data_IF_371745040441
#
_entry.id   IF_371745040441
#
_cell.length_a   1.000
_cell.length_b   1.000
_cell.length_c   1.000
_cell.angle_alpha   90.00
_cell.angle_beta   90.00
_cell.angle_gamma   90.00
#
_symmetry.space_group_name_H-M   'P 1'
#
loop_
_entity.id
_entity.type
_entity.pdbx_description
1 polymer ?
#
# COMPACT_ATOMS: atom_id res chain seq x y z
N UNK A 1 -13.85 14.40 -1.51
CA UNK A 1 -13.20 13.62 -1.30
C UNK A 1 -13.54 12.29 -2.10
N UNK A 2 -12.37 11.38 -2.60
CA UNK A 2 -12.30 9.96 -3.11
C UNK A 2 -11.61 9.36 -2.29
N UNK A 3 -12.14 8.00 -1.87
CA UNK A 3 -11.72 7.20 -0.96
C UNK A 3 -10.77 6.43 -1.91
N UNK A 4 -9.51 5.93 -1.59
CA UNK A 4 -8.30 5.33 -2.10
C UNK A 4 -7.31 4.82 -1.43
N UNK A 5 -6.88 3.53 -1.67
CA UNK A 5 -6.23 2.42 -0.86
C UNK A 5 -5.01 2.60 -1.46
N UNK A 6 -3.99 2.70 0.07
CA UNK A 6 -2.31 3.01 -0.98
C UNK A 6 -1.75 1.59 0.04
N UNK A 7 -1.14 0.81 -0.79
CA UNK A 7 -0.39 -0.57 -0.21
C UNK A 7 1.21 0.10 -0.20
N UNK A 8 1.57 -0.05 1.31
CA UNK A 8 3.00 0.27 2.11
C UNK A 8 4.09 -1.12 2.43
N UNK A 9 5.11 -1.40 1.40
CA UNK A 9 5.75 -1.58 1.58
C UNK A 9 7.13 -1.89 2.09
N UNK A 10 8.31 -2.15 2.89
CA UNK A 10 9.59 -1.96 3.31
C UNK A 10 10.33 -3.05 3.63
N UNK A 11 11.59 -3.28 2.94
CA UNK A 11 12.18 -4.57 3.88
C UNK A 11 13.70 -3.80 4.08
N UNK A 12 13.99 -2.68 3.99
CA UNK A 12 15.11 -1.84 4.63
C UNK A 12 14.99 -0.91 5.71
N UNK A 13 15.94 -0.71 6.48
CA UNK A 13 15.98 0.60 7.50
C UNK A 13 15.03 0.60 8.38
N UNK A 14 14.86 -1.06 9.03
CA UNK A 14 14.02 -0.97 9.89
C UNK A 14 12.54 -0.80 9.75
N UNK A 15 11.77 -1.18 8.72
CA UNK A 15 10.69 -1.84 8.28
C UNK A 15 9.31 -1.05 8.75
N UNK A 16 9.14 -1.71 9.94
CA UNK A 16 8.04 -0.81 10.85
C UNK A 16 7.95 0.76 11.37
N UNK A 17 9.64 1.01 11.40
CA UNK A 17 9.80 2.41 11.26
C UNK A 17 9.29 2.92 9.96
N UNK A 18 9.48 2.67 8.97
CA UNK A 18 9.39 3.28 7.82
C UNK A 18 8.00 3.52 7.59
N UNK A 19 7.17 2.37 7.76
CA UNK A 19 5.72 2.44 7.66
C UNK A 19 4.83 3.27 8.62
N UNK A 20 5.49 3.21 9.49
CA UNK A 20 4.85 4.34 10.50
C UNK A 20 5.41 5.78 10.14
N UNK A 21 6.47 6.04 9.60
CA UNK A 21 6.57 7.29 9.23
C UNK A 21 6.07 7.50 8.20
N UNK A 22 5.76 6.88 7.21
CA UNK A 22 5.03 6.84 5.93
C UNK A 22 3.34 7.25 6.40
N UNK A 23 2.54 6.65 7.69
CA UNK A 23 1.59 6.86 7.74
C UNK A 23 1.47 8.32 8.02
N UNK A 24 2.49 8.57 9.02
CA UNK A 24 2.61 10.24 9.40
C UNK A 24 2.41 11.03 8.34
N UNK A 25 3.28 10.89 7.21
CA UNK A 25 3.66 11.73 6.18
C UNK A 25 2.10 11.78 5.51
N UNK A 26 1.14 10.38 5.22
CA UNK A 26 0.19 10.47 4.44
C UNK A 26 -0.89 10.99 5.39
N UNK A 27 -0.66 10.81 6.96
CA UNK A 27 -1.60 12.01 7.43
C UNK A 27 -1.40 13.39 6.83
N UNK A 28 -0.41 13.87 6.97
CA UNK A 28 -0.09 15.29 6.67
C UNK A 28 0.14 15.62 5.04
N UNK A 29 -0.43 15.24 4.38
CA UNK A 29 -0.40 15.33 2.61
C UNK A 29 -1.80 16.64 3.14
N UNK A 30 -1.60 17.57 1.98
CA UNK A 30 -2.37 18.59 1.39
C UNK A 30 -4.00 17.88 0.81
N UNK A 31 -5.09 18.83 1.35
CA UNK A 31 -6.51 18.26 0.93
C UNK A 31 -6.80 16.34 1.34
N UNK A 32 -6.12 15.78 2.02
CA UNK A 32 -6.06 14.56 2.48
C UNK A 32 -6.64 14.09 3.90
N UNK A 33 -7.33 13.15 3.94
CA UNK A 33 -7.32 12.86 5.00
C UNK A 33 -7.40 10.78 5.40
N UNK A 34 -5.97 10.55 6.37
CA UNK A 34 -5.95 9.31 6.82
C UNK A 34 -7.37 8.63 7.29
N UNK A 35 -8.14 7.74 7.03
CA UNK A 35 -9.08 6.60 7.39
C UNK A 35 -8.60 5.67 8.41
N UNK A 36 -7.42 4.91 7.80
CA UNK A 36 -6.97 3.62 8.83
C UNK A 36 -6.03 3.81 8.04
N UNK A 37 -5.22 2.34 9.05
CA UNK A 37 -4.33 1.46 8.32
C UNK A 37 -4.81 0.53 8.95
N UNK A 38 -4.25 -0.85 8.12
CA UNK A 38 -4.32 -2.52 8.45
C UNK A 38 -3.11 -2.97 9.32
N UNK A 39 -3.63 -4.09 9.64
CA UNK A 39 -2.01 -4.44 10.55
C UNK A 39 -1.38 -4.73 10.11
N UNK A 40 0.08 -4.70 10.43
CA UNK A 40 1.28 -5.11 9.90
C UNK A 40 1.35 -6.81 9.84
N UNK A 41 2.11 -6.56 8.34
CA UNK A 41 2.31 -8.35 7.47
C UNK A 41 3.50 -8.13 7.37
N UNK A 42 4.50 -9.35 7.54
CA UNK A 42 5.70 -10.17 7.07
C UNK A 42 5.33 -10.67 6.21
N UNK A 43 5.75 -10.88 5.21
CA UNK A 43 5.93 -11.10 3.89
C UNK A 43 7.07 -12.25 2.98
N UNK A 44 7.08 -12.95 2.46
CA UNK A 44 8.19 -13.54 1.59
C UNK A 44 8.18 -12.08 0.92
N UNK A 45 9.67 -12.20 -0.02
CA UNK A 45 9.82 -11.18 -1.19
C UNK A 45 9.41 -11.94 -2.62
N UNK A 46 8.43 -10.98 -3.35
CA UNK A 46 7.67 -11.54 -4.92
C UNK A 46 9.11 -11.86 -5.91
N UNK A 47 10.39 -11.52 -5.46
CA UNK A 47 11.63 -11.53 -6.66
C UNK A 47 12.43 -12.28 -6.09
N UNK A 48 13.92 -11.99 -6.08
CA UNK A 48 14.78 -12.65 -5.37
C UNK A 48 14.95 -12.94 -3.84
N UNK A 49 15.00 -14.42 -3.79
CA UNK A 49 14.76 -14.41 -2.44
C UNK A 49 15.98 -14.47 -1.21
N UNK A 50 17.31 -13.64 -1.92
CA UNK A 50 18.62 -13.24 -1.10
C UNK A 50 18.20 -11.62 -0.55
N UNK A 51 17.03 -11.48 -0.50
CA UNK A 51 17.17 -10.39 0.36
C UNK A 51 15.79 -10.53 1.74
N UNK A 52 15.79 -9.21 2.70
CA UNK A 52 15.04 -9.78 3.54
C UNK A 52 13.35 -9.54 3.29
N UNK A 53 12.70 -10.36 4.46
CA UNK A 53 11.40 -10.13 4.49
C UNK A 53 10.58 -9.13 4.39
N UNK A 54 9.64 -8.65 3.51
CA UNK A 54 8.81 -7.24 3.83
C UNK A 54 8.14 -7.27 4.93
N UNK A 55 7.78 -6.33 5.24
CA UNK A 55 6.84 -5.34 6.26
C UNK A 55 5.89 -4.88 5.72
N UNK A 56 4.23 -5.16 5.03
CA UNK A 56 3.49 -4.48 4.26
C UNK A 56 2.58 -4.08 4.97
N UNK A 57 1.71 -3.23 4.39
CA UNK A 57 0.59 -2.67 5.29
C UNK A 57 -0.38 -1.93 3.91
N UNK A 58 -1.48 -1.75 4.02
CA UNK A 58 -2.73 -0.80 3.43
C UNK A 58 -3.59 0.12 4.68
N UNK A 59 -3.25 1.36 3.26
CA UNK A 59 -3.95 2.30 4.50
C UNK A 59 -5.02 3.09 3.32
N UNK A 60 -5.70 3.09 3.89
CA UNK A 60 -7.34 4.26 3.43
C UNK A 60 -7.40 5.66 3.47
N UNK A 61 -7.14 6.28 2.64
CA UNK A 61 -6.95 8.15 2.20
C UNK A 61 -8.45 8.25 1.64
N UNK A 62 -9.08 9.03 2.39
CA UNK A 62 -9.86 10.14 1.50
C UNK A 62 -8.98 11.69 0.73
N UNK A 63 -8.74 11.62 -0.22
CA UNK A 63 -8.36 12.69 -0.88
C UNK A 63 -9.07 13.78 -1.97
N UNK A 64 -8.71 14.88 -2.05
CA UNK A 64 -9.14 15.50 -3.76
C UNK A 64 -8.21 15.70 -4.19
N UNK A 65 -7.03 15.43 -4.12
CA UNK A 65 -5.59 15.64 -5.41
C UNK A 65 -6.33 14.76 -5.97
N UNK A 66 -5.83 14.92 -7.82
CA UNK A 66 -5.87 14.11 -8.71
C UNK A 66 -5.04 13.16 -8.58
N UNK A 67 -5.27 11.91 -9.38
CA UNK A 67 -4.20 10.76 -9.41
C UNK A 67 -2.68 11.03 -8.99
N UNK A 68 -1.85 11.64 -10.24
CA UNK A 68 -1.35 12.38 -10.65
C UNK A 68 -0.50 12.99 -9.48
N UNK A 69 -1.66 13.97 -9.26
CA UNK A 69 -0.62 14.50 -7.83
C UNK A 69 -0.75 14.07 -6.71
N UNK A 70 -1.90 12.73 -6.38
CA UNK A 70 -1.43 11.81 -5.06
C UNK A 70 -0.12 11.28 -5.29
N UNK A 71 0.30 10.28 -6.46
CA UNK A 71 1.34 9.65 -6.80
C UNK A 71 2.78 10.67 -7.09
N UNK A 72 2.79 11.63 -7.30
CA UNK A 72 3.88 12.20 -7.21
C UNK A 72 4.06 12.89 -5.67
N UNK A 73 3.41 13.07 -4.58
CA UNK A 73 3.48 13.38 -3.56
C UNK A 73 3.40 11.66 -2.97
N UNK A 74 3.39 10.57 -2.91
CA UNK A 74 3.32 9.49 -2.44
C UNK A 74 5.31 9.18 -2.79
N UNK A 75 5.94 9.78 -4.30
CA UNK A 75 6.99 9.55 -4.91
C UNK A 75 7.92 10.31 -4.19
N UNK A 76 7.72 11.75 -3.88
CA UNK A 76 8.26 12.36 -2.37
C UNK A 76 8.73 12.02 -1.14
N UNK A 77 7.25 11.24 0.06
CA UNK A 77 7.24 10.72 0.65
C UNK A 77 8.87 9.55 0.68
N UNK A 78 8.39 8.45 -0.39
CA UNK A 78 9.58 7.46 -0.42
C UNK A 78 10.96 8.06 -0.83
N UNK A 79 11.12 9.19 -1.80
CA UNK A 79 12.60 10.22 -1.64
C UNK A 79 13.11 10.24 -0.40
N UNK A 80 11.87 11.17 0.39
CA UNK A 80 12.44 11.63 1.77
C UNK A 80 12.79 10.71 2.76
N UNK A 81 12.13 9.67 2.49
CA UNK A 81 12.36 8.33 3.15
C UNK A 81 13.70 7.15 2.71
N UNK A 82 14.43 7.73 1.84
CA UNK A 82 15.69 7.42 1.30
C UNK A 82 15.74 6.03 0.29
N UNK A 83 14.50 6.21 -0.18
CA UNK A 83 14.20 5.39 -1.59
C UNK A 83 14.96 5.59 -2.77
N UNK A 84 16.16 3.99 -2.83
CA UNK A 84 16.80 4.59 -3.85
C UNK A 84 16.64 3.78 -5.12
N UNK A 85 16.30 4.37 -6.53
CA UNK A 85 15.70 3.79 -7.90
C UNK A 85 16.59 3.08 -8.49
N UNK A 86 17.01 1.72 -8.05
CA UNK A 86 17.81 0.90 -8.48
C UNK A 86 17.48 0.23 -9.94
N UNK A 87 18.16 -0.13 -10.61
CA UNK A 87 18.26 -1.43 -12.07
C UNK A 87 17.11 -2.29 -11.93
N UNK A 88 17.68 -3.06 -10.80
CA UNK A 88 17.24 -4.25 -9.75
C UNK A 88 15.44 -3.78 -10.00
N UNK A 89 14.56 -4.86 -10.87
CA UNK A 89 13.26 -5.04 -10.66
C UNK A 89 12.64 -5.85 -9.55
N UNK A 90 12.49 -5.81 -8.75
CA UNK A 90 11.64 -6.30 -7.36
C UNK A 90 12.65 -6.37 -5.75
N UNK A 91 13.70 -5.57 -6.23
CA UNK A 91 14.97 -5.62 -5.31
C UNK A 91 14.53 -4.95 -4.01
N UNK A 92 15.59 -4.60 -2.89
CA UNK A 92 14.69 -4.23 -1.53
C UNK A 92 14.76 -2.99 -1.44
N UNK A 93 13.97 -2.19 -1.18
CA UNK A 93 13.71 -0.56 -0.54
C UNK A 93 13.44 -0.27 0.70
N UNK A 94 13.71 0.64 0.90
CA UNK A 94 12.95 1.65 2.25
C UNK A 94 11.91 1.71 2.54
N UNK A 95 11.23 2.39 1.24
CA UNK A 95 9.84 2.42 1.16
C UNK A 95 9.10 1.88 -0.06
N UNK A 96 7.83 1.22 -0.53
CA UNK A 96 7.72 1.31 -1.85
C UNK A 96 5.92 2.11 -1.18
N UNK A 97 5.12 3.03 -1.73
CA UNK A 97 4.02 3.77 -1.91
C UNK A 97 2.85 3.27 -3.42
N UNK A 98 2.34 2.22 -3.01
CA UNK A 98 1.61 1.85 -4.27
C UNK A 98 0.14 2.35 -4.11
N UNK A 99 -0.51 3.34 -5.33
CA UNK A 99 -1.90 3.14 -5.23
C UNK A 99 -2.59 1.80 -5.62
N UNK A 100 -3.64 1.76 -4.59
CA UNK A 100 -3.92 0.15 -5.47
C UNK A 100 -5.48 0.56 -5.77
N UNK A 101 -6.16 1.19 -5.66
CA UNK A 101 -7.40 1.64 -6.17
C UNK A 101 -7.30 3.35 -5.82
N UNK A 102 -8.63 4.05 -6.40
CA UNK A 102 -8.79 5.10 -6.70
C UNK A 102 -10.13 5.31 -7.01
N UNK A 103 -11.10 5.72 -5.91
CA UNK A 103 -12.52 5.64 -5.76
C UNK A 103 -13.07 4.50 -6.85
N UNK A 104 -13.67 4.80 -7.94
CA UNK A 104 -14.44 4.00 -9.09
C UNK A 104 -13.43 4.24 -10.12
N UNK A 105 -12.28 4.85 -10.12
CA UNK A 105 -11.52 5.29 -11.47
C UNK A 105 -10.99 3.76 -11.81
N UNK A 106 -11.00 3.92 -13.78
CA UNK A 106 -9.64 3.05 -13.96
C UNK A 106 -8.51 4.33 -15.00
N UNK A 107 -7.25 3.96 -15.07
CA UNK A 107 -6.91 4.49 -15.28
C UNK A 107 -5.38 3.99 -15.71
N UNK A 108 -5.42 4.47 -16.96
CA UNK A 108 -4.26 3.72 -17.72
C UNK A 108 -2.97 4.63 -18.48
N UNK A 109 -2.26 4.73 -18.21
CA UNK A 109 -0.90 5.62 -19.00
C UNK A 109 0.76 5.16 -18.43
N UNK A 110 1.48 6.28 -19.00
CA UNK A 110 2.50 5.61 -18.72
C UNK A 110 3.25 6.00 -17.50
N UNK A 111 2.48 6.24 -16.44
CA UNK A 111 3.22 7.13 -15.51
C UNK A 111 2.42 5.86 -13.82
N UNK A 112 1.14 5.79 -14.43
CA UNK A 112 -0.41 5.33 -13.60
C UNK A 112 -0.90 4.25 -14.13
N UNK A 113 -1.19 2.81 -13.19
CA UNK A 113 -2.20 2.22 -13.77
C UNK A 113 -2.98 2.11 -12.21
N UNK A 114 -4.33 2.32 -12.60
CA UNK A 114 -5.20 2.16 -11.33
C UNK A 114 -6.59 1.36 -11.63
N UNK A 115 -7.15 -0.11 -11.36
CA UNK A 115 -6.50 -0.36 -10.02
C UNK A 115 -4.98 -1.22 -10.12
N UNK A 116 -4.45 -1.11 -9.25
CA UNK A 116 -3.15 -1.39 -9.60
C UNK A 116 -3.12 -3.19 -10.17
N UNK A 117 -2.44 -3.03 -11.31
CA UNK A 117 -2.44 -3.82 -12.34
C UNK A 117 -1.81 -5.63 -11.56
N UNK A 118 -1.26 -5.69 -10.39
CA UNK A 118 -0.87 -7.11 -10.24
C UNK A 118 -1.31 -7.03 -8.64
N UNK A 119 -2.39 -6.09 -7.60
CA UNK A 119 -2.89 -6.28 -6.58
C UNK A 119 -3.56 -7.60 -6.26
N UNK A 120 -4.44 -8.05 -7.34
CA UNK A 120 -5.12 -9.27 -7.42
C UNK A 120 -4.79 -10.58 -6.73
N UNK A 121 -3.40 -10.70 -7.04
CA UNK A 121 -2.61 -12.12 -6.92
C UNK A 121 -1.56 -11.67 -5.51
N UNK A 122 -1.70 -10.34 -4.78
CA UNK A 122 -0.47 -10.23 -3.89
C UNK A 122 -1.59 -10.73 -2.59
N UNK A 123 -0.84 -11.62 -1.42
CA UNK A 123 -1.30 -11.62 -0.27
C UNK A 123 -1.15 -10.53 0.70
N UNK A 124 -0.36 -10.19 0.66
CA UNK A 124 0.26 -9.29 1.16
C UNK A 124 -0.39 -7.62 1.01
N UNK A 125 -1.28 -7.59 -0.33
CA UNK A 125 -1.87 -6.72 -0.65
C UNK A 125 -3.74 -7.05 -0.24
N UNK A 126 -3.85 -8.09 -0.82
CA UNK A 126 -5.53 -8.00 -0.42
C UNK A 126 -5.86 -8.82 1.17
N UNK A 127 -5.02 -9.51 2.37
CA UNK A 127 -5.47 -9.54 3.01
C UNK A 127 -5.39 -7.99 4.04
N UNK A 128 -4.36 -7.28 4.23
CA UNK A 128 -4.32 -5.95 4.57
C UNK A 128 -5.76 -5.28 4.30
N UNK A 129 -5.54 -5.19 2.68
CA UNK A 129 -7.24 -4.44 2.23
C UNK A 129 -8.53 -4.73 2.75
N UNK A 130 -8.62 -6.48 3.06
CA UNK A 130 -9.60 -6.84 3.45
C UNK A 130 -9.86 -6.32 4.99
N UNK A 131 -9.18 -6.65 5.97
CA UNK A 131 -9.25 -5.86 7.31
C UNK A 131 -9.48 -4.19 7.38
N UNK A 132 -9.80 -3.76 6.02
CA UNK A 132 -10.13 -2.09 6.47
C UNK A 132 -11.63 -2.23 5.36
N UNK A 133 -11.52 -2.78 4.19
CA UNK A 133 -12.98 -2.57 3.29
C UNK A 133 -13.57 -4.12 3.18
N UNK A 134 -13.33 -4.95 3.62
CA UNK A 134 -14.02 -6.55 3.85
C UNK A 134 -15.40 -6.58 2.56
N UNK A 135 -16.30 -5.17 2.19
CA UNK A 135 -16.90 -5.42 1.45
C UNK A 135 -16.88 -4.96 -0.07
N UNK A 136 -15.33 -4.89 -0.33
CA UNK A 136 -14.80 -3.80 -1.54
C UNK A 136 -14.82 -4.79 -2.82
N UNK A 137 -15.45 -3.69 -3.68
CA UNK A 137 -15.77 -4.18 -5.19
C UNK A 137 -15.14 -3.75 -5.96
N UNK A 138 -13.92 -4.35 -7.03
CA UNK A 138 -13.06 -3.57 -7.70
C UNK A 138 -13.87 -2.80 -9.03
N UNK A 139 -13.14 -2.01 -9.76
CA UNK A 139 -13.90 -1.28 -11.07
C UNK A 139 -14.45 -2.47 -11.78
N UNK A 140 -13.94 -3.31 -12.30
CA UNK A 140 -14.09 -4.60 -13.22
C UNK A 140 -15.19 -5.38 -12.72
N UNK A 141 -15.73 -5.38 -11.26
CA UNK A 141 -17.29 -6.27 -10.48
C UNK A 141 -16.72 -7.44 -10.12
N UNK A 142 -15.24 -7.86 -9.72
CA UNK A 142 -14.60 -8.80 -8.82
C UNK A 142 -14.68 -8.04 -7.50
N UNK A 143 -15.09 -8.87 -6.75
CA UNK A 143 -15.19 -8.93 -5.36
C UNK A 143 -13.91 -8.79 -4.78
N UNK A 144 -13.73 -8.75 -3.73
CA UNK A 144 -12.73 -9.07 -2.33
C UNK A 144 -12.87 -10.19 -2.08
N UNK A 145 -13.73 -10.74 -1.77
CA UNK A 145 -14.01 -12.31 -1.40
C UNK A 145 -13.47 -12.85 -2.25
N UNK A 146 -13.77 -12.75 -3.67
CA UNK A 146 -13.67 -14.09 -4.69
C UNK A 146 -11.99 -14.09 -4.90
N UNK A 147 -11.46 -12.80 -4.68
CA UNK A 147 -10.18 -12.16 -4.90
C UNK A 147 -9.21 -13.11 -3.93
N UNK A 148 -9.86 -13.09 -2.23
CA UNK A 148 -8.96 -13.59 -1.11
C UNK A 148 -9.33 -15.25 -1.55
N UNK A 149 -10.19 -15.73 -2.14
CA UNK A 149 -10.43 -17.53 -2.18
C UNK A 149 -9.08 -17.58 -3.20
N UNK A 150 -9.17 -16.75 -4.70
CA UNK A 150 -8.04 -17.05 -5.29
C UNK A 150 -6.55 -16.98 -4.88
N UNK A 151 -5.99 -16.23 -3.68
CA UNK A 151 -4.77 -15.93 -2.93
C UNK A 151 -4.44 -16.35 -1.91
N UNK A 152 -4.35 -17.68 -1.57
CA UNK A 152 -3.62 -17.75 -0.75
C UNK A 152 -3.02 -17.36 0.75
N UNK A 153 -3.74 -17.42 1.83
CA UNK A 153 -2.55 -16.98 2.67
C UNK A 153 -1.25 -17.33 2.72
N UNK A 154 -0.25 -17.66 2.03
CA UNK A 154 0.93 -18.34 1.87
C UNK A 154 2.00 -17.32 1.85
N UNK A 155 3.03 -17.62 2.89
CA UNK A 155 4.04 -16.80 3.05
C UNK A 155 4.02 -15.46 3.79
N UNK A 156 3.13 -15.23 4.40
CA UNK A 156 2.48 -14.45 5.20
C UNK A 156 1.95 -14.28 6.38
N UNK A 157 2.65 -13.20 7.42
CA UNK A 157 2.44 -13.56 8.69
C UNK A 157 2.63 -12.18 9.17
N UNK A 158 1.20 -12.22 10.22
CA UNK A 158 0.37 -10.96 10.94
C UNK A 158 1.37 -10.83 12.02
N UNK A 159 2.11 -9.29 12.27
CA UNK A 159 3.42 -9.49 12.89
C UNK A 159 2.93 -8.15 14.29
N UNK A 160 1.93 -6.96 13.91
CA UNK A 160 1.51 -6.06 14.95
C UNK A 160 0.16 -5.49 14.25
N UNK A 161 -0.90 -5.03 15.06
CA UNK A 161 -1.90 -4.31 15.06
C UNK A 161 -1.68 -2.73 14.40
N UNK A 162 -2.75 -2.57 13.75
CA UNK A 162 -2.66 -1.16 13.01
C UNK A 162 -1.85 -0.29 13.88
N UNK A 163 -1.00 0.18 13.22
CA UNK A 163 -0.07 1.41 14.07
C UNK A 163 -1.15 2.73 13.73
N UNK A 164 -2.08 2.87 14.27
CA UNK A 164 -2.81 3.98 14.55
C UNK A 164 -2.31 5.16 15.16
N UNK A 165 -2.29 6.13 13.99
CA UNK A 165 -1.59 7.97 14.33
C UNK A 165 -2.68 8.08 15.88
N UNK A 166 -2.04 7.93 16.98
CA UNK A 166 -2.57 9.07 18.19
C UNK A 166 -3.11 10.02 17.85
N UNK A 167 -4.69 10.28 17.43
CA UNK A 167 -5.35 11.56 16.94
C UNK A 167 -5.28 12.50 18.36
N UNK A 168 -4.47 13.20 18.23
CA UNK A 168 -4.39 14.54 19.31
C UNK A 168 -5.19 15.35 18.76
N UNK A 169 -6.50 15.44 19.53
CA UNK A 169 -7.51 16.08 19.14
C UNK A 169 -7.07 17.62 19.21
#
# INVERSE_FOLDING_TARGET
MESVYIGLGSNLAEPQSQLRAALQALQALPDSRLIGCSSLYASDPLGPADQPRYVNAVAALDTRLEPHALLDQLQRIELEQGRQRKAERWGPRTLDLDILMFGERVLHDERLTVPHYHMHARAFVLYPLAELAPGLQLPDGRVLTELLTACPFTGLERIAAAPLPTVTA
#
